data_IF_694910518448
#
_entry.id   IF_694910518448
#
_cell.length_a   1.000
_cell.length_b   1.000
_cell.length_c   1.000
_cell.angle_alpha   90.00
_cell.angle_beta   90.00
_cell.angle_gamma   90.00
#
_symmetry.space_group_name_H-M   'P 1'
#
loop_
_entity.id
_entity.type
_entity.pdbx_description
1 polymer ?
#
# COMPACT_ATOMS: atom_id res chain seq x y z
N UNK A 1 -16.13 16.19 8.81
CA UNK A 1 -16.58 14.80 9.04
C UNK A 1 -16.40 14.40 7.45
N UNK A 2 -16.34 13.30 6.88
CA UNK A 2 -16.46 12.36 5.45
C UNK A 2 -16.42 10.93 5.55
N UNK A 3 -17.07 10.68 4.65
CA UNK A 3 -17.43 9.32 4.25
C UNK A 3 -16.38 8.68 2.98
N UNK A 4 -16.44 7.43 3.16
CA UNK A 4 -15.22 7.14 1.96
C UNK A 4 -16.31 5.98 1.47
N UNK A 5 -15.22 4.93 -0.19
CA UNK A 5 -15.60 3.86 0.02
C UNK A 5 -14.60 3.11 -1.01
N UNK A 6 -14.09 2.03 -0.10
CA UNK A 6 -12.87 1.49 -0.78
C UNK A 6 -13.69 0.28 -2.28
N UNK A 7 -12.91 0.50 -2.96
CA UNK A 7 -13.74 -0.61 -4.51
C UNK A 7 -12.23 -1.85 -4.39
N UNK A 8 -12.86 -2.72 -4.15
CA UNK A 8 -11.55 -3.61 -4.79
C UNK A 8 -11.97 -4.12 -6.07
N UNK A 9 -11.08 -3.90 -6.92
CA UNK A 9 -11.38 -5.22 -8.68
C UNK A 9 -10.16 -6.20 -9.09
N UNK A 10 -10.61 -6.82 -10.03
CA UNK A 10 -9.99 -7.90 -10.76
C UNK A 10 -9.55 -7.01 -12.05
N UNK A 11 -8.00 -6.53 -12.17
CA UNK A 11 -7.88 -6.34 -13.66
C UNK A 11 -6.52 -7.72 -13.81
N UNK A 12 -7.14 -7.91 -15.11
CA UNK A 12 -6.21 -9.19 -15.42
C UNK A 12 -5.22 -8.87 -16.40
N UNK A 13 -4.60 -7.40 -16.48
CA UNK A 13 -3.44 -6.82 -17.34
C UNK A 13 -2.46 -6.41 -16.09
N UNK A 14 -3.14 -6.46 -14.78
CA UNK A 14 -1.72 -6.17 -13.74
C UNK A 14 -1.22 -7.38 -13.14
N UNK A 15 -0.22 -7.23 -12.47
CA UNK A 15 0.59 -8.15 -11.58
C UNK A 15 -0.31 -8.43 -10.60
N UNK A 16 -0.11 -10.00 -10.03
CA UNK A 16 -0.97 -10.06 -8.80
C UNK A 16 -0.48 -9.56 -7.43
N UNK A 17 -1.04 -9.10 -7.02
CA UNK A 17 -0.74 -8.39 -5.37
C UNK A 17 -2.04 -9.12 -4.64
N UNK A 18 -1.56 -8.89 -3.42
CA UNK A 18 -2.03 -9.37 -2.21
C UNK A 18 -2.72 -7.85 -1.56
N UNK A 19 -4.18 -7.86 -1.72
CA UNK A 19 -4.83 -6.97 -1.31
C UNK A 19 -5.11 -6.88 -0.17
N UNK A 20 -4.90 -5.59 1.16
CA UNK A 20 -6.04 -5.53 2.44
C UNK A 20 -6.25 -4.26 2.96
N UNK A 21 -7.54 -4.54 3.37
CA UNK A 21 -8.13 -3.56 3.81
C UNK A 21 -8.47 -3.48 5.07
N UNK A 22 -7.97 -2.51 5.58
CA UNK A 22 -8.34 -2.03 7.22
C UNK A 22 -8.89 -1.09 7.52
N UNK A 23 -10.23 -1.67 7.86
CA UNK A 23 -11.52 -0.33 8.18
C UNK A 23 -11.48 -0.54 9.98
N UNK A 24 -11.25 0.82 10.48
CA UNK A 24 -11.07 0.56 11.80
C UNK A 24 -11.12 2.29 12.48
N UNK A 25 -10.60 2.77 13.64
CA UNK A 25 -10.87 3.92 14.29
C UNK A 25 -9.45 3.63 14.65
N UNK A 26 -8.29 4.28 14.62
CA UNK A 26 -7.15 4.43 15.42
C UNK A 26 -7.30 5.95 15.71
N UNK A 27 -7.42 6.80 16.83
CA UNK A 27 -6.41 7.84 17.15
C UNK A 27 -5.45 7.75 17.79
N UNK A 28 -4.51 9.20 17.38
CA UNK A 28 -3.02 9.05 17.93
C UNK A 28 -3.29 10.72 18.56
N UNK A 29 -2.51 10.92 19.26
CA UNK A 29 -2.38 12.68 19.73
C UNK A 29 -0.68 12.42 19.84
N UNK A 30 -0.84 13.96 20.17
CA UNK A 30 0.98 14.47 19.71
C UNK A 30 1.45 13.79 20.43
N UNK A 31 3.12 13.35 20.02
CA UNK A 31 3.68 12.26 20.62
C UNK A 31 3.44 11.18 20.92
N UNK A 32 2.43 10.50 19.67
CA UNK A 32 1.94 8.86 19.84
C UNK A 32 2.39 8.46 18.30
N UNK A 33 2.04 7.37 18.63
CA UNK A 33 2.23 6.21 17.25
C UNK A 33 1.29 5.34 17.24
N UNK A 34 0.69 5.10 15.44
CA UNK A 34 -0.23 4.10 15.71
C UNK A 34 0.72 3.10 14.64
N UNK A 35 1.16 1.70 14.76
CA UNK A 35 1.51 1.31 14.17
C UNK A 35 0.88 -0.02 13.90
N UNK A 36 0.70 -0.48 12.30
CA UNK A 36 -0.69 -1.42 11.48
C UNK A 36 -0.21 -2.27 11.13
N UNK A 37 -0.08 -3.55 11.77
CA UNK A 37 1.00 -4.53 11.38
C UNK A 37 0.16 -5.19 10.27
N UNK A 38 0.99 -5.50 8.58
CA UNK A 38 0.51 -6.50 7.56
C UNK A 38 0.86 -7.61 7.09
N UNK A 39 0.37 -8.67 7.07
CA UNK A 39 0.81 -10.17 7.01
C UNK A 39 -0.12 -10.66 5.93
N UNK A 40 0.06 -12.01 5.48
CA UNK A 40 -0.91 -12.90 4.90
C UNK A 40 -0.48 -12.71 3.15
N UNK A 41 0.92 -12.44 2.87
CA UNK A 41 1.31 -12.02 1.56
C UNK A 41 2.77 -12.94 1.53
N UNK A 42 3.29 -13.12 0.01
CA UNK A 42 4.85 -13.68 0.32
C UNK A 42 4.98 -12.87 -1.11
N UNK A 43 6.16 -11.52 -1.11
CA UNK A 43 6.98 -10.95 -1.93
C UNK A 43 7.68 -11.64 -3.00
N UNK A 44 7.42 -11.47 -4.40
CA UNK A 44 8.88 -12.39 -5.14
C UNK A 44 9.88 -12.24 -4.85
N UNK A 45 10.58 -14.05 -5.34
CA UNK A 45 11.87 -14.21 -4.79
C UNK A 45 12.88 -13.70 -5.06
N UNK A 46 12.53 -12.79 -6.56
CA UNK A 46 13.46 -12.08 -6.92
C UNK A 46 12.70 -11.13 -8.12
N UNK A 47 13.90 -9.85 -8.42
CA UNK A 47 13.13 -9.05 -9.27
C UNK A 47 12.67 -7.81 -8.57
N UNK A 48 11.83 -7.01 -9.11
CA UNK A 48 11.40 -5.48 -8.23
C UNK A 48 10.34 -6.34 -7.88
N UNK A 49 9.93 -5.47 -6.56
CA UNK A 49 8.78 -5.40 -5.42
C UNK A 49 8.29 -3.64 -5.56
N UNK A 50 6.94 -4.22 -6.04
CA UNK A 50 6.19 -2.77 -6.09
C UNK A 50 4.67 -2.60 -5.18
N UNK A 51 5.01 -1.76 -4.34
CA UNK A 51 3.44 -1.88 -3.55
C UNK A 51 2.52 -0.55 -3.48
N UNK A 52 0.98 -0.14 -3.26
CA UNK A 52 0.35 0.95 -3.27
C UNK A 52 0.17 1.13 -1.57
N UNK A 53 -0.24 2.32 -1.32
CA UNK A 53 -0.34 2.37 0.32
C UNK A 53 -1.44 3.40 0.34
N UNK A 54 -2.94 2.97 0.85
CA UNK A 54 -3.33 3.78 0.61
C UNK A 54 -3.97 4.33 2.16
N UNK A 55 -4.43 5.13 2.35
CA UNK A 55 -4.64 5.77 3.66
C UNK A 55 -6.05 6.90 3.73
N UNK A 56 -6.62 6.85 4.64
CA UNK A 56 -7.94 7.87 5.27
C UNK A 56 -8.01 8.01 6.82
N UNK A 57 -7.59 9.48 6.50
CA UNK A 57 -7.68 10.22 7.95
C UNK A 57 -8.83 11.34 7.95
N UNK A 58 -8.37 11.84 9.43
CA UNK A 58 -9.13 13.18 9.65
C UNK A 58 -8.25 13.71 10.85
N UNK A 59 -8.52 15.11 11.13
CA UNK A 59 -7.65 16.03 12.07
C UNK A 59 -6.18 16.48 11.21
N UNK A 60 -5.99 16.27 9.96
CA UNK A 60 -4.29 16.54 8.97
C UNK A 60 -4.82 17.80 8.90
N UNK A 61 -4.41 19.15 9.49
CA UNK A 61 -4.51 20.06 9.46
C UNK A 61 -3.39 20.93 7.85
N UNK A 62 -3.68 21.54 7.26
CA UNK A 62 -2.60 21.92 6.17
C UNK A 62 -1.70 22.51 6.60
N UNK A 63 -2.01 23.61 7.52
CA UNK A 63 -0.80 24.12 8.27
C UNK A 63 -0.17 23.12 9.41
N UNK A 64 -0.43 22.52 10.38
CA UNK A 64 0.49 21.86 10.85
C UNK A 64 1.06 20.98 10.52
N UNK A 65 2.24 20.67 11.23
CA UNK A 65 3.44 19.62 11.06
C UNK A 65 3.95 19.34 12.03
N UNK A 66 4.58 18.02 11.57
CA UNK A 66 4.71 16.89 12.84
C UNK A 66 3.98 15.97 12.87
N UNK A 67 3.17 15.35 11.76
CA UNK A 67 2.54 14.13 11.47
C UNK A 67 3.06 13.69 10.55
N UNK A 68 3.26 12.06 10.17
CA UNK A 68 4.24 11.09 9.31
C UNK A 68 3.43 9.96 9.44
N UNK A 69 3.64 9.44 8.04
CA UNK A 69 3.27 8.20 7.80
C UNK A 69 4.58 7.64 7.21
N UNK A 70 5.45 6.31 7.51
CA UNK A 70 6.37 5.13 7.44
C UNK A 70 5.93 4.38 7.24
N UNK A 71 6.65 2.76 6.78
CA UNK A 71 6.56 1.70 6.42
C UNK A 71 8.10 0.86 6.71
N UNK A 72 7.66 -0.17 6.75
CA UNK A 72 8.66 -1.48 7.39
C UNK A 72 7.99 -2.60 6.87
N UNK A 73 8.68 -3.02 5.68
CA UNK A 73 8.87 -4.17 5.23
C UNK A 73 10.30 -4.98 5.19
N UNK A 74 11.35 -4.07 5.83
CA UNK A 74 12.81 -4.22 5.14
C UNK A 74 13.75 -4.29 6.55
N UNK A 75 12.92 -4.18 7.55
CA UNK A 75 13.84 -4.09 8.86
C UNK A 75 13.99 -3.03 9.42
N UNK A 76 13.55 -1.43 8.87
CA UNK A 76 13.55 -0.23 9.25
C UNK A 76 12.32 0.65 8.78
N UNK A 77 11.80 1.66 9.71
CA UNK A 77 11.19 2.35 8.95
C UNK A 77 11.38 3.43 8.58
N UNK A 78 10.78 3.58 6.80
CA UNK A 78 10.84 4.71 5.82
C UNK A 78 9.92 5.17 5.70
N UNK A 79 10.02 6.89 5.77
CA UNK A 79 9.20 7.44 6.05
C UNK A 79 8.27 7.21 3.91
N UNK A 80 7.03 7.63 3.91
CA UNK A 80 6.49 7.43 2.92
C UNK A 80 5.91 9.32 2.34
N UNK A 81 6.09 9.73 1.85
CA UNK A 81 6.14 11.21 1.14
C UNK A 81 6.05 10.99 -0.18
N UNK A 82 5.20 12.26 -0.59
CA UNK A 82 5.16 12.91 -2.24
C UNK A 82 5.74 14.26 -2.50
N UNK A 83 5.17 14.91 -3.27
CA UNK A 83 4.91 16.29 -3.78
C UNK A 83 4.31 16.91 -3.11
N UNK A 84 3.15 16.66 -2.41
CA UNK A 84 2.18 16.94 -2.03
C UNK A 84 1.91 16.70 -0.32
N UNK A 85 2.49 15.88 -0.25
CA UNK A 85 2.65 15.02 1.29
C UNK A 85 4.10 15.19 1.56
N UNK A 86 4.23 15.83 2.30
CA UNK A 86 6.07 16.37 3.24
C UNK A 86 6.14 15.27 4.09
N UNK A 87 7.40 15.05 4.39
CA UNK A 87 7.21 13.70 5.77
C UNK A 87 6.94 14.28 6.80
N UNK A 88 6.56 15.68 7.16
CA UNK A 88 6.55 16.16 8.30
C UNK A 88 4.94 16.86 8.25
N UNK A 89 4.50 16.86 7.32
CA UNK A 89 2.81 17.22 7.07
C UNK A 89 2.37 16.02 6.16
N UNK A 90 2.02 15.13 6.48
CA UNK A 90 1.45 13.85 5.42
C UNK A 90 0.37 14.07 5.36
N UNK A 91 -0.61 14.01 6.69
CA UNK A 91 -1.99 14.37 6.90
C UNK A 91 -1.97 15.86 6.83
N UNK A 92 -2.37 16.71 5.36
CA UNK A 92 -2.15 17.95 5.41
C UNK A 92 -4.20 18.50 4.85
N UNK A 93 -4.75 17.74 4.83
CA UNK A 93 -6.24 18.09 4.33
C UNK A 93 -6.34 17.59 2.89
N UNK A 94 -5.70 17.12 2.23
CA UNK A 94 -5.47 16.70 0.50
C UNK A 94 -6.12 15.45 0.84
N UNK A 95 -6.95 15.35 -0.86
CA UNK A 95 -6.85 14.30 -1.56
C UNK A 95 -6.27 14.08 -2.50
N UNK A 96 -5.74 13.13 -3.09
CA UNK A 96 -4.69 12.67 -3.88
C UNK A 96 -4.31 11.49 -4.02
N UNK A 97 -3.85 10.82 -5.56
CA UNK A 97 -3.30 9.57 -6.44
C UNK A 97 -2.37 10.02 -6.79
N UNK A 98 -1.08 9.11 -6.30
CA UNK A 98 -0.16 8.99 -6.72
C UNK A 98 0.45 10.78 -6.98
N UNK A 99 0.84 11.54 -5.55
CA UNK A 99 0.80 13.00 -5.72
C UNK A 99 0.72 13.92 -6.79
N UNK A 100 -0.67 13.26 -7.41
CA UNK A 100 -1.83 14.45 -8.02
C UNK A 100 -2.76 14.52 -7.54
N UNK A 101 -3.86 15.75 -6.83
CA UNK A 101 -4.59 16.05 -6.48
C UNK A 101 -5.73 15.43 -7.62
N UNK A 102 -6.56 14.68 -6.90
CA UNK A 102 -7.97 14.25 -7.81
C UNK A 102 -8.55 15.28 -9.09
N UNK A 103 -8.38 14.90 -10.16
CA UNK A 103 -9.16 16.30 -10.41
C UNK A 103 -10.66 16.36 -10.87
N UNK A 104 -11.07 15.15 -10.75
CA UNK A 104 -12.48 14.92 -11.02
C UNK A 104 -14.17 15.37 -9.99
N UNK A 105 -13.04 16.04 -8.71
CA UNK A 105 -13.79 16.02 -7.82
C UNK A 105 -14.94 17.28 -7.84
N UNK A 106 -16.12 17.16 -7.41
CA UNK A 106 -16.99 18.10 -7.17
C UNK A 106 -17.77 18.39 -5.69
N UNK A 107 -17.29 19.71 -4.97
CA UNK A 107 -16.17 20.40 -5.36
C UNK A 107 -15.02 20.30 -5.31
N UNK A 108 -14.04 20.79 -6.18
CA UNK A 108 -12.56 20.72 -6.08
C UNK A 108 -11.79 21.25 -5.49
N UNK A 109 -11.96 21.17 -3.96
CA UNK A 109 -11.06 22.01 -3.11
C UNK A 109 -9.66 21.02 -2.76
N UNK A 110 -8.55 22.16 -2.61
CA UNK A 110 -7.61 21.90 -2.12
C UNK A 110 -7.24 21.75 -0.82
N UNK A 111 -8.07 21.95 0.00
CA UNK A 111 -8.03 22.05 1.25
C UNK A 111 -9.53 21.38 1.37
N UNK A 112 -9.12 20.04 2.26
CA UNK A 112 -10.77 19.70 2.57
C UNK A 112 -10.98 19.26 4.13
N UNK A 113 -10.79 20.55 4.80
CA UNK A 113 -10.65 20.96 6.23
C UNK A 113 -10.59 19.47 7.15
N UNK A 114 -9.13 19.11 7.31
CA UNK A 114 -9.18 17.91 8.10
C UNK A 114 -9.26 16.62 7.66
N UNK A 115 -9.84 16.43 6.02
CA UNK A 115 -10.25 14.85 5.91
C UNK A 115 -8.40 14.75 4.73
N UNK A 116 -8.38 13.82 4.86
CA UNK A 116 -7.47 13.46 4.13
C UNK A 116 -7.46 11.75 3.09
N UNK A 117 -7.36 11.98 2.45
CA UNK A 117 -7.49 10.65 1.62
C UNK A 117 -6.16 10.64 0.64
N UNK A 118 -5.52 9.66 0.76
CA UNK A 118 -4.58 9.86 -0.21
C UNK A 118 -3.91 8.12 -0.77
N UNK A 119 -3.24 7.83 -1.85
CA UNK A 119 -3.13 6.90 -2.55
C UNK A 119 -1.49 7.34 -2.70
N UNK A 120 -0.19 6.38 -1.88
CA UNK A 120 0.89 6.48 -2.05
C UNK A 120 1.63 5.11 -3.34
N UNK A 121 2.37 5.42 -4.06
CA UNK A 121 3.27 4.69 -5.44
C UNK A 121 4.45 5.06 -4.85
N UNK A 122 4.94 4.49 -3.77
CA UNK A 122 6.40 4.80 -3.55
C UNK A 122 7.75 4.27 -4.18
N UNK A 123 8.35 4.70 -4.58
CA UNK A 123 9.96 4.04 -5.45
C UNK A 123 10.10 3.25 -4.31
N UNK A 124 10.19 1.89 -4.81
CA UNK A 124 11.23 1.02 -4.26
C UNK A 124 12.23 0.06 -5.09
N UNK A 125 12.47 0.58 -5.90
CA UNK A 125 13.61 0.44 -7.03
C UNK A 125 14.81 -0.26 -5.84
N UNK A 126 15.30 0.33 -4.91
CA UNK A 126 15.81 0.20 -4.23
C UNK A 126 16.12 -0.81 -2.80
N UNK A 127 14.60 -1.15 -2.59
CA UNK A 127 14.16 -2.35 -1.58
C UNK A 127 14.10 -1.28 -0.45
N UNK A 128 14.36 -0.29 -0.64
CA UNK A 128 14.11 0.69 1.14
C UNK A 128 12.69 0.26 1.86
N UNK A 129 11.87 -0.25 1.09
CA UNK A 129 10.61 -0.24 1.91
C UNK A 129 10.00 -1.54 2.20
N UNK A 130 10.20 -2.70 1.44
CA UNK A 130 10.32 -4.10 1.19
C UNK A 130 11.03 -4.89 0.40
N UNK A 131 11.43 -6.12 0.81
CA UNK A 131 12.37 -6.62 -0.18
C UNK A 131 11.90 -8.18 -0.72
N UNK A 132 12.45 -9.04 -1.29
CA UNK A 132 12.17 -10.16 -1.78
C UNK A 132 11.71 -11.37 -0.82
N UNK A 133 10.94 -11.62 -0.91
CA UNK A 133 10.94 -13.14 0.20
C UNK A 133 9.84 -12.44 1.34
N UNK A 134 9.84 -11.12 1.66
CA UNK A 134 9.07 -10.67 2.58
C UNK A 134 8.08 -11.36 2.68
N UNK A 135 7.23 -11.64 4.03
CA UNK A 135 6.10 -12.14 4.40
C UNK A 135 5.10 -10.91 5.31
N UNK A 136 5.58 -10.07 5.77
CA UNK A 136 4.88 -9.27 6.80
C UNK A 136 5.65 -7.81 6.52
N UNK A 137 4.88 -6.67 6.93
CA UNK A 137 5.84 -5.15 7.37
C UNK A 137 4.70 -4.29 8.37
N UNK A 138 4.80 -3.31 8.28
CA UNK A 138 4.17 -2.33 9.31
C UNK A 138 4.13 -1.21 8.49
N UNK A 139 2.69 -0.35 8.79
CA UNK A 139 2.74 0.76 8.61
C UNK A 139 2.75 1.84 9.36
N UNK A 140 3.19 2.70 9.71
CA UNK A 140 3.43 3.55 11.19
C UNK A 140 2.61 4.92 10.86
N UNK A 141 1.95 5.62 11.44
CA UNK A 141 1.25 6.78 11.63
C UNK A 141 1.63 7.26 13.01
N UNK A 142 2.31 8.70 12.66
CA UNK A 142 3.00 9.16 14.17
C UNK A 142 2.66 11.17 13.81
N UNK A 143 2.70 11.83 14.93
CA UNK A 143 2.09 12.52 15.44
C UNK A 143 2.88 13.41 16.48
N UNK A 144 3.39 14.76 15.90
CA UNK A 144 4.37 15.05 17.32
C UNK A 144 3.69 17.29 17.18
N UNK A 145 2.49 17.14 16.68
CA UNK A 145 2.00 18.29 16.26
C UNK A 145 0.46 18.81 16.60
N UNK A 146 -0.17 17.25 15.79
CA UNK A 146 -1.59 17.06 15.92
C UNK A 146 -2.06 15.65 16.46
N UNK A 147 -3.47 15.95 16.22
CA UNK A 147 -4.41 15.10 16.49
C UNK A 147 -4.41 14.10 15.45
N UNK A 148 -4.40 12.78 15.33
CA UNK A 148 -4.51 12.26 13.96
C UNK A 148 -5.68 10.86 14.21
N UNK A 149 -6.78 10.83 13.67
CA UNK A 149 -8.01 10.16 13.31
C UNK A 149 -7.54 9.08 11.82
N UNK A 150 -6.62 7.90 12.00
CA UNK A 150 -6.84 7.05 10.87
C UNK A 150 -8.40 6.38 11.50
N UNK A 151 -8.54 6.53 9.59
CA UNK A 151 -9.59 5.26 9.66
C UNK A 151 -9.81 3.97 8.44
N UNK A 152 -9.08 4.62 7.89
CA UNK A 152 -8.75 3.27 6.67
C UNK A 152 -7.58 3.46 6.06
N UNK A 153 -6.85 2.14 5.85
CA UNK A 153 -6.02 1.83 5.50
C UNK A 153 -5.71 0.43 4.43
N UNK A 154 -5.27 1.23 3.30
CA UNK A 154 -5.11 -0.11 2.38
C UNK A 154 -3.84 -0.24 1.51
N UNK A 155 -3.46 -1.53 1.47
CA UNK A 155 -2.18 -2.39 1.00
C UNK A 155 -2.75 -2.63 -0.36
N UNK A 156 -1.71 -2.66 -1.52
CA UNK A 156 -1.76 -3.42 -2.52
C UNK A 156 -0.37 -4.05 -2.81
N UNK A 157 0.28 -4.82 -2.48
CA UNK A 157 1.59 -5.10 -2.60
C UNK A 157 1.54 -6.71 -3.71
N UNK A 158 2.74 -6.68 -4.22
CA UNK A 158 3.12 -7.85 -5.51
C UNK A 158 3.52 -9.08 -4.49
N UNK A 159 3.09 -10.15 -5.15
CA UNK A 159 3.36 -11.51 -4.62
C UNK A 159 3.95 -12.26 -5.17
N UNK A 160 4.18 -13.81 -4.59
CA UNK A 160 5.19 -14.71 -5.53
C UNK A 160 3.95 -15.09 -6.37
N UNK A 161 3.98 -15.45 -7.44
CA UNK A 161 3.39 -16.29 -8.33
C UNK A 161 4.14 -17.45 -8.77
N UNK A 162 4.04 -18.65 -8.53
CA UNK A 162 4.43 -19.86 -8.75
C UNK A 162 4.41 -19.91 -10.81
N UNK A 163 5.74 -20.08 -11.05
CA UNK A 163 5.16 -20.57 -12.49
C UNK A 163 5.26 -22.03 -12.71
N UNK A 164 4.47 -22.77 -12.24
CA UNK A 164 3.91 -24.27 -12.76
C UNK A 164 4.31 -24.69 -13.93
N UNK A 165 5.09 -25.29 -14.24
CA UNK A 165 5.44 -25.97 -16.02
C UNK A 165 5.07 -27.49 -15.59
N UNK A 166 3.91 -28.25 -15.91
CA UNK A 166 4.12 -29.71 -16.41
C UNK A 166 4.63 -30.35 -17.68
N UNK A 167 5.71 -30.67 -17.45
CA UNK A 167 6.19 -31.95 -18.82
C UNK A 167 5.86 -33.02 -18.59
N UNK A 168 4.78 -33.60 -19.59
CA UNK A 168 4.52 -34.91 -19.25
C UNK A 168 4.92 -35.69 -20.89
N UNK A 169 6.43 -36.65 -20.23
CA UNK A 169 7.22 -37.58 -20.69
C UNK A 169 5.95 -38.87 -20.98
N UNK A 170 6.09 -39.28 -21.90
CA UNK A 170 5.34 -40.93 -22.60
C UNK A 170 7.26 -41.53 -22.60
N UNK A 171 6.96 -42.74 -21.48
CA UNK A 171 7.76 -43.76 -21.59
C UNK A 171 7.23 -44.61 -22.34
N UNK A 172 7.47 -45.26 -23.31
CA UNK A 172 7.16 -46.21 -24.07
C UNK A 172 8.15 -47.69 -24.04
N UNK A 173 7.79 -48.40 -22.90
CA UNK A 173 8.41 -49.64 -21.92
C UNK A 173 8.29 -51.12 -22.93
N UNK A 174 7.29 -50.61 -24.20
CA UNK A 174 7.69 -51.66 -25.28
C UNK A 174 7.87 -51.70 -26.65
N UNK A 175 8.80 -50.06 -27.06
CA UNK A 175 9.62 -50.01 -28.05
C UNK A 175 8.70 -49.51 -29.28
N UNK A 176 7.73 -49.81 -29.23
CA UNK A 176 6.73 -49.71 -30.17
C UNK A 176 6.43 -48.02 -30.69
N UNK A 177 5.23 -47.66 -32.10
CA UNK A 177 4.74 -46.79 -32.11
C UNK A 177 3.44 -46.41 -31.53
N UNK A 178 3.34 -45.12 -30.86
CA UNK A 178 2.40 -44.72 -29.88
C UNK A 178 1.30 -44.52 -30.82
N UNK A 179 0.24 -44.93 -30.95
CA UNK A 179 -0.68 -44.74 -31.59
C UNK A 179 -1.76 -44.04 -30.89
N UNK A 180 -2.42 -43.02 -31.65
CA UNK A 180 -3.35 -42.46 -30.91
C UNK A 180 -5.07 -43.34 -31.29
N UNK A 181 -5.57 -43.06 -29.77
CA UNK A 181 -6.43 -44.01 -29.56
C UNK A 181 -7.75 -43.20 -29.93
#
# INVERSE_FOLDING_TARGET
GGWSIVVVYKNIYESMRNLTVFDGYGAIGVGTTLDIPISGFNTPLAGPVSFELGIIAHEGDRSASGDGLSFNGSGSFVAISDALHPVNNCFNSTISYDAVVTPYRNPGYNNNLGYDAAIYIPDNSSFNYIGNNTNSATVRVSTSGENILCRVLTSAIDIYEPDLRASVYIDDLNGGIVEPG
#
